data_IF_977046790106
#
_entry.id   IF_977046790106
#
_cell.length_a   1.000
_cell.length_b   1.000
_cell.length_c   1.000
_cell.angle_alpha   90.00
_cell.angle_beta   90.00
_cell.angle_gamma   90.00
#
_symmetry.space_group_name_H-M   'P 1'
#
loop_
_entity.id
_entity.type
_entity.pdbx_description
1 polymer ?
#
# COMPACT_ATOMS: atom_id res chain seq x y z
N UNK A 1 43.62 -37.02 -10.46
CA UNK A 1 42.70 -37.81 -10.93
C UNK A 1 42.38 -38.99 -9.43
N UNK A 2 41.04 -39.09 -9.37
CA UNK A 2 39.82 -38.60 -10.01
C UNK A 2 38.85 -38.90 -8.60
N UNK A 3 37.48 -37.90 -8.45
CA UNK A 3 36.14 -38.17 -7.98
C UNK A 3 36.06 -38.73 -6.30
N UNK A 4 35.37 -37.82 -5.81
CA UNK A 4 34.92 -37.59 -5.12
C UNK A 4 33.32 -37.33 -4.78
N UNK A 5 32.45 -38.03 -4.43
CA UNK A 5 31.22 -37.96 -4.80
C UNK A 5 29.97 -36.61 -4.38
N UNK A 6 29.84 -35.96 -5.22
CA UNK A 6 29.07 -34.52 -4.93
C UNK A 6 27.31 -35.10 -4.48
N UNK A 7 26.92 -34.84 -3.27
CA UNK A 7 25.89 -34.54 -2.69
C UNK A 7 25.40 -33.40 -3.52
N UNK A 8 23.88 -33.82 -3.50
CA UNK A 8 22.83 -33.10 -4.45
C UNK A 8 22.56 -32.26 -3.44
N UNK A 9 22.45 -30.84 -3.78
CA UNK A 9 21.72 -30.00 -3.10
C UNK A 9 20.06 -29.79 -2.39
N UNK A 10 20.12 -29.61 -1.36
CA UNK A 10 18.54 -30.22 -1.18
C UNK A 10 17.75 -29.23 -2.15
N UNK A 11 16.72 -29.48 -2.99
CA UNK A 11 15.57 -28.81 -2.78
C UNK A 11 14.79 -27.49 -2.67
N UNK A 12 14.37 -26.54 -3.15
CA UNK A 12 14.16 -25.58 -2.66
C UNK A 12 12.43 -25.72 -2.19
N UNK A 13 12.44 -26.07 -0.59
CA UNK A 13 11.09 -25.73 -0.03
C UNK A 13 10.79 -24.25 -0.74
N UNK A 14 9.73 -24.84 -1.87
CA UNK A 14 8.63 -23.96 -2.05
C UNK A 14 8.03 -23.37 -0.43
N UNK A 15 8.32 -22.28 -0.15
CA UNK A 15 7.94 -21.41 1.18
C UNK A 15 6.15 -21.22 0.69
N UNK A 16 5.35 -21.78 1.20
CA UNK A 16 4.15 -21.98 1.65
C UNK A 16 3.43 -20.62 1.76
N UNK A 17 3.09 -19.77 1.20
CA UNK A 17 2.37 -18.49 1.27
C UNK A 17 2.00 -18.89 2.62
N UNK A 18 2.69 -18.47 4.04
CA UNK A 18 1.42 -18.45 5.50
C UNK A 18 0.68 -16.90 4.84
N UNK A 19 -0.71 -16.58 5.01
CA UNK A 19 -1.81 -15.78 5.32
C UNK A 19 -0.79 -14.61 6.04
N UNK A 20 -0.16 -13.60 6.01
CA UNK A 20 0.40 -12.44 6.89
C UNK A 20 -1.33 -12.12 7.87
N UNK A 21 -1.19 -12.46 8.78
CA UNK A 21 -1.76 -11.71 9.70
C UNK A 21 -1.06 -10.40 10.11
N UNK A 22 -1.59 -9.06 9.45
CA UNK A 22 -1.07 -7.95 9.96
C UNK A 22 -0.22 -7.53 11.06
N UNK A 23 0.54 -8.00 11.60
CA UNK A 23 1.40 -8.02 12.52
C UNK A 23 2.52 -6.83 13.09
N UNK A 24 2.01 -5.97 11.91
CA UNK A 24 3.29 -5.20 12.04
C UNK A 24 3.29 -3.86 11.02
N UNK A 25 3.40 -2.89 11.11
CA UNK A 25 3.70 -1.43 9.75
C UNK A 25 4.65 -2.12 8.81
N UNK A 26 4.74 -2.60 9.17
CA UNK A 26 6.28 -3.87 7.41
C UNK A 26 5.42 -4.86 6.86
N UNK A 27 4.40 -5.19 7.42
CA UNK A 27 3.50 -6.00 7.08
C UNK A 27 2.40 -5.23 5.92
N UNK A 28 1.81 -4.33 6.61
CA UNK A 28 1.00 -3.61 6.12
C UNK A 28 1.85 -3.03 4.70
N UNK A 29 3.50 -2.51 5.07
CA UNK A 29 3.90 -1.59 3.81
C UNK A 29 4.38 -3.22 2.74
N UNK A 30 4.16 -4.12 3.36
CA UNK A 30 4.61 -4.99 1.94
C UNK A 30 3.36 -5.93 1.37
N UNK A 31 2.11 -5.39 1.71
CA UNK A 31 1.11 -5.67 1.27
C UNK A 31 0.39 -4.28 -0.15
N UNK A 32 0.52 -3.29 0.64
CA UNK A 32 0.08 -2.28 -0.36
C UNK A 32 1.29 -2.52 -1.53
N UNK A 33 2.64 -2.58 -1.20
CA UNK A 33 3.72 -2.83 -2.38
C UNK A 33 2.80 -3.27 -3.17
N UNK A 34 2.98 -5.11 -2.89
CA UNK A 34 2.17 -5.82 -3.69
C UNK A 34 0.90 -5.59 -4.65
N UNK A 35 0.24 -4.47 -3.83
CA UNK A 35 -1.12 -4.27 -4.38
C UNK A 35 -0.92 -3.18 -5.70
N UNK A 36 0.31 -2.59 -5.36
CA UNK A 36 0.63 -1.20 -6.38
C UNK A 36 0.87 -2.04 -7.44
N UNK A 37 1.88 -2.89 -7.66
CA UNK A 37 2.31 -3.74 -8.59
C UNK A 37 1.43 -4.79 -9.45
N UNK A 38 0.36 -5.06 -8.66
CA UNK A 38 -0.87 -5.33 -9.55
C UNK A 38 -1.66 -4.59 -10.60
N UNK A 39 -1.42 -3.04 -9.80
CA UNK A 39 -2.23 -1.99 -10.46
C UNK A 39 -1.20 -2.02 -11.69
N UNK A 40 0.19 -2.01 -11.81
CA UNK A 40 1.26 -1.96 -12.72
C UNK A 40 2.07 -0.73 -12.51
N UNK A 41 2.31 -0.49 -11.43
CA UNK A 41 3.45 0.33 -10.79
C UNK A 41 4.57 -0.45 -10.00
N UNK A 42 5.24 -1.03 -11.19
CA UNK A 42 6.73 -1.76 -10.68
C UNK A 42 7.88 -0.95 -10.03
N UNK A 43 8.13 0.25 -10.05
CA UNK A 43 9.40 1.31 -9.37
C UNK A 43 8.56 1.62 -8.27
N UNK A 44 8.03 0.95 -7.22
CA UNK A 44 7.22 1.36 -6.16
C UNK A 44 8.43 1.40 -5.44
N UNK A 45 9.20 2.64 -4.68
CA UNK A 45 10.02 2.60 -3.56
C UNK A 45 9.04 3.79 -2.35
N UNK A 46 9.98 3.04 -1.22
CA UNK A 46 9.63 4.04 -0.39
C UNK A 46 10.17 6.04 -0.30
N UNK A 47 9.03 6.86 -0.63
CA UNK A 47 9.15 7.89 -0.74
C UNK A 47 10.31 8.64 0.81
N UNK A 48 11.32 9.25 -0.10
CA UNK A 48 12.10 9.76 0.95
C UNK A 48 12.15 10.81 2.07
N UNK A 49 10.49 10.94 1.63
CA UNK A 49 9.84 12.22 2.63
C UNK A 49 9.06 11.25 3.59
N UNK A 50 9.32 11.10 4.81
CA UNK A 50 8.20 10.25 5.93
C UNK A 50 8.10 11.60 6.43
N UNK A 51 5.83 11.28 6.07
CA UNK A 51 5.00 11.88 7.55
C UNK A 51 5.45 11.57 8.39
N UNK A 52 5.32 12.15 9.79
CA UNK A 52 5.59 12.00 11.23
C UNK A 52 4.29 11.10 11.50
N UNK A 53 3.61 10.31 10.94
CA UNK A 53 2.35 9.34 11.39
C UNK A 53 2.40 8.04 10.27
N UNK A 54 3.30 8.02 8.79
CA UNK A 54 2.85 7.43 7.87
C UNK A 54 3.60 6.76 7.13
N UNK A 55 3.44 5.97 5.90
CA UNK A 55 4.89 5.06 5.13
C UNK A 55 4.12 6.41 3.90
N UNK A 56 4.99 6.51 3.19
CA UNK A 56 4.94 7.16 1.43
C UNK A 56 5.71 6.65 0.80
N UNK A 57 4.65 6.11 -0.05
CA UNK A 57 5.79 4.86 -1.02
C UNK A 57 5.32 5.55 -2.38
N UNK A 58 6.24 6.24 -3.12
CA UNK A 58 5.99 7.22 -4.65
C UNK A 58 6.70 5.48 -5.52
N UNK A 59 6.01 5.97 -6.75
CA UNK A 59 6.11 5.07 -7.98
C UNK A 59 6.38 6.43 -9.14
N UNK A 60 6.64 5.56 -10.45
CA UNK A 60 5.70 6.81 -11.55
C UNK A 60 4.98 6.93 -11.55
N UNK A 61 4.82 8.33 -11.34
CA UNK A 61 3.39 9.01 -10.89
C UNK A 61 2.14 8.67 -10.41
N UNK A 62 2.53 8.04 -9.10
CA UNK A 62 1.60 7.20 -8.16
C UNK A 62 2.47 8.00 -6.79
N UNK A 63 1.88 8.40 -5.54
CA UNK A 63 2.37 8.07 -4.37
C UNK A 63 1.24 8.06 -3.38
N UNK A 64 1.76 6.70 -2.79
CA UNK A 64 -0.23 5.56 -1.97
C UNK A 64 0.87 5.85 -0.53
N UNK A 65 -0.14 6.30 0.31
CA UNK A 65 -0.04 7.08 1.53
C UNK A 65 -0.16 5.66 2.53
N UNK A 66 0.06 5.02 2.83
CA UNK A 66 -0.23 4.20 4.06
C UNK A 66 0.23 4.13 5.42
N UNK A 67 -1.06 4.30 6.42
CA UNK A 67 -0.96 4.27 7.44
C UNK A 67 -1.26 2.64 8.56
N UNK A 68 0.17 2.49 9.03
CA UNK A 68 -0.34 1.88 9.76
C UNK A 68 -0.99 1.62 11.43
N UNK A 69 -1.08 2.99 11.45
CA UNK A 69 -1.60 3.57 12.93
C UNK A 69 -2.90 2.77 13.58
N UNK A 70 -3.30 2.76 14.71
CA UNK A 70 -4.48 2.11 15.07
C UNK A 70 -5.62 3.80 15.48
N UNK A 71 -5.21 4.25 14.88
CA UNK A 71 -6.20 5.33 14.72
C UNK A 71 -6.51 5.98 13.32
N UNK A 72 -7.89 6.20 13.39
CA UNK A 72 -8.88 6.26 12.12
C UNK A 72 -7.71 7.35 11.31
N UNK A 73 -7.86 8.05 10.00
CA UNK A 73 -6.93 8.99 9.43
C UNK A 73 -8.25 9.89 9.16
N UNK A 74 -7.49 11.11 9.38
CA UNK A 74 -8.06 12.48 9.78
C UNK A 74 -8.09 12.79 8.40
N UNK A 75 -9.38 13.91 8.24
CA UNK A 75 -9.29 14.80 6.86
C UNK A 75 -7.85 15.85 6.27
N UNK A 76 -6.77 15.78 7.48
CA UNK A 76 -6.15 17.01 7.06
C UNK A 76 -4.82 15.60 6.77
N UNK A 77 -5.13 14.74 7.37
CA UNK A 77 -4.05 13.72 6.73
C UNK A 77 -4.05 13.57 5.06
N UNK A 78 -5.55 13.39 4.55
CA UNK A 78 -6.32 13.30 3.11
C UNK A 78 -5.76 14.01 2.40
N UNK A 79 -5.82 15.98 3.23
CA UNK A 79 -5.37 16.74 2.44
C UNK A 79 -4.34 16.95 1.89
N UNK A 80 -3.54 16.80 3.22
CA UNK A 80 -1.55 16.63 3.34
C UNK A 80 -1.20 15.74 1.80
N UNK A 81 -1.74 14.60 1.92
CA UNK A 81 -1.59 13.34 0.61
C UNK A 81 -1.85 14.33 -1.01
N UNK A 82 -3.03 14.57 -0.09
CA UNK A 82 -3.77 15.21 -1.81
C UNK A 82 -2.26 15.96 -2.30
N UNK A 83 -2.19 17.47 -1.44
CA UNK A 83 -1.60 18.32 -1.66
C UNK A 83 0.20 18.21 -2.21
N UNK A 84 0.72 16.61 -1.40
CA UNK A 84 2.00 16.15 -1.81
C UNK A 84 2.03 16.00 -3.31
N UNK A 85 1.11 14.95 -3.31
CA UNK A 85 0.71 14.51 -4.58
C UNK A 85 0.57 15.41 -5.85
N UNK A 86 -0.05 16.57 -5.67
CA UNK A 86 -0.32 17.58 -6.78
C UNK A 86 1.12 18.86 -7.11
N UNK A 87 2.01 18.28 -6.22
CA UNK A 87 3.17 19.10 -6.13
C UNK A 87 3.93 17.87 -6.52
N UNK A 88 3.91 16.65 -6.53
CA UNK A 88 4.57 16.14 -7.19
C UNK A 88 4.15 15.90 -8.76
N UNK A 89 3.17 16.23 -8.99
CA UNK A 89 2.33 16.05 -10.16
C UNK A 89 1.67 14.54 -10.45
N UNK A 90 1.36 13.57 -9.68
CA UNK A 90 1.61 12.42 -9.35
C UNK A 90 -0.23 11.97 -8.71
N UNK A 91 -1.08 10.61 -9.53
CA UNK A 91 -1.72 10.33 -8.51
C UNK A 91 -1.52 9.94 -7.05
N UNK A 92 -2.23 9.83 -6.55
CA UNK A 92 -2.37 9.57 -4.96
C UNK A 92 -3.79 8.41 -4.45
N UNK A 93 -3.67 7.56 -3.38
CA UNK A 93 -3.59 6.94 -2.87
C UNK A 93 -3.96 6.49 -1.09
N UNK A 94 -5.10 6.35 -0.49
CA UNK A 94 -4.57 6.02 0.83
C UNK A 94 -4.60 4.89 1.37
N UNK A 95 -4.02 4.06 2.21
CA UNK A 95 -4.31 3.02 2.56
C UNK A 95 -4.00 3.00 4.41
N UNK A 96 -5.33 2.71 4.68
CA UNK A 96 -4.88 2.77 7.05
C UNK A 96 -5.58 1.55 7.12
N UNK A 97 -4.85 0.88 8.37
CA UNK A 97 -5.26 -0.29 8.82
C UNK A 97 -6.40 -0.30 9.87
N UNK A 98 -7.11 1.29 10.22
CA UNK A 98 -7.79 1.62 11.50
C UNK A 98 -8.85 2.43 11.31
N UNK A 99 -8.77 2.67 9.53
CA UNK A 99 -9.81 2.74 8.56
C UNK A 99 -9.89 4.50 8.47
N UNK A 100 -10.99 5.35 8.58
CA UNK A 100 -11.02 6.56 8.33
C UNK A 100 -11.88 7.48 9.12
N UNK A 101 -12.12 8.63 9.62
CA UNK A 101 -13.00 9.43 10.18
C UNK A 101 -14.15 9.84 9.16
N UNK A 102 -15.07 9.97 9.41
CA UNK A 102 -16.46 10.29 8.63
C UNK A 102 -15.93 11.62 7.68
N UNK A 103 -15.30 12.68 8.14
CA UNK A 103 -14.62 14.05 7.82
C UNK A 103 -13.79 13.77 6.51
N UNK A 104 -12.90 12.70 6.74
CA UNK A 104 -11.44 12.02 6.25
C UNK A 104 -11.75 11.26 4.84
N UNK A 105 -13.39 10.65 5.12
CA UNK A 105 -14.44 10.09 3.83
C UNK A 105 -14.73 11.08 2.65
N UNK A 106 -15.73 11.84 3.15
CA UNK A 106 -16.29 12.97 2.49
C UNK A 106 -15.56 14.06 1.88
N UNK A 107 -13.90 14.14 2.72
CA UNK A 107 -12.79 14.69 2.37
C UNK A 107 -12.10 14.51 1.04
N UNK A 108 -11.86 13.13 1.17
CA UNK A 108 -11.85 11.94 -0.04
C UNK A 108 -12.07 11.97 -0.91
N UNK A 109 -13.72 11.76 -0.96
CA UNK A 109 -14.44 12.20 -2.02
C UNK A 109 -14.76 13.22 -2.73
N UNK A 110 -14.21 14.60 -1.86
CA UNK A 110 -14.48 15.73 -2.66
C UNK A 110 -13.05 15.92 -3.27
N UNK A 111 -12.18 15.40 -3.42
CA UNK A 111 -11.04 15.56 -3.57
C UNK A 111 -10.61 14.52 -4.46
N UNK A 112 -11.46 13.74 -4.51
CA UNK A 112 -11.27 12.46 -5.94
C UNK A 112 -9.95 11.49 -5.16
N UNK A 113 -9.70 11.57 -3.65
CA UNK A 113 -8.53 10.56 -3.29
C UNK A 113 -9.46 9.34 -3.09
N UNK A 114 -8.52 8.31 -3.99
CA UNK A 114 -8.67 6.65 -3.62
C UNK A 114 -8.47 6.04 -2.17
N UNK A 115 -9.04 5.83 -1.48
CA UNK A 115 -9.29 5.49 0.16
C UNK A 115 -9.61 4.08 0.31
N UNK A 116 -8.81 2.98 0.77
CA UNK A 116 -8.35 1.48 0.90
C UNK A 116 -8.19 1.37 2.63
N UNK A 117 -8.96 -0.19 3.14
CA UNK A 117 -8.59 -0.13 3.88
C UNK A 117 -8.01 -1.60 3.89
N UNK A 118 -6.93 -2.14 4.57
CA UNK A 118 -6.28 -2.87 4.65
C UNK A 118 -6.90 -4.09 5.68
N UNK A 119 -7.10 -4.92 4.73
CA UNK A 119 -7.79 -6.31 5.57
C UNK A 119 -6.50 -7.00 5.91
N UNK A 120 -7.25 -8.15 7.26
CA UNK A 120 -5.85 -8.42 7.76
C UNK A 120 -5.32 -9.79 6.48
N UNK A 121 -6.02 -10.16 5.65
CA UNK A 121 -5.22 -11.00 4.67
C UNK A 121 -4.03 -10.28 4.32
N UNK A 122 -4.71 -8.55 3.84
CA UNK A 122 -3.65 -8.03 2.95
C UNK A 122 -3.62 -7.31 2.02
N UNK A 123 -5.14 -7.46 2.08
CA UNK A 123 -6.12 -7.37 0.24
C UNK A 123 -6.43 -5.64 0.84
N UNK A 124 -6.34 -4.78 0.21
CA UNK A 124 -6.46 -3.73 0.21
C UNK A 124 -7.96 -3.62 -0.21
N UNK A 125 -8.87 -3.22 0.21
CA UNK A 125 -10.48 -2.96 0.13
C UNK A 125 -10.69 -1.81 -0.52
N UNK A 126 -11.20 -1.54 -1.75
CA UNK A 126 -11.76 -0.16 -1.54
C UNK A 126 -12.89 0.42 -0.57
N UNK A 127 -13.14 1.34 -0.52
CA UNK A 127 -14.18 2.11 0.46
C UNK A 127 -14.74 3.56 0.33
N UNK A 128 -14.31 3.88 -0.70
CA UNK A 128 -15.04 5.15 -1.07
C UNK A 128 -15.30 4.94 -3.13
N UNK A 129 -15.86 5.87 -3.62
CA UNK A 129 -16.21 5.51 -4.76
C UNK A 129 -15.06 5.99 -6.23
N UNK A 130 -13.69 6.98 -5.77
CA UNK A 130 -12.52 6.45 -6.46
C UNK A 130 -12.02 5.50 -6.51
N UNK A 131 -12.18 4.76 -4.87
CA UNK A 131 -11.01 3.78 -4.95
C UNK A 131 -11.53 2.61 -5.75
N UNK A 132 -13.48 2.28 -5.74
CA UNK A 132 -13.66 1.66 -6.42
C UNK A 132 -13.60 1.55 -7.83
N UNK A 133 -13.51 2.54 -8.29
CA UNK A 133 -13.52 2.89 -9.88
C UNK A 133 -12.06 2.73 -10.30
N UNK A 134 -11.03 3.17 -9.55
CA UNK A 134 -9.11 2.59 -9.60
C UNK A 134 -9.13 1.11 -9.43
N UNK A 135 -9.75 0.03 -8.82
CA UNK A 135 -9.89 -1.13 -8.49
C UNK A 135 -10.64 -1.46 -9.49
N UNK A 136 -11.56 -1.14 -10.11
CA UNK A 136 -12.37 -1.74 -11.11
C UNK A 136 -11.91 -1.39 -12.87
N UNK A 137 -10.84 -0.69 -12.87
CA UNK A 137 -10.16 -0.01 -14.07
C UNK A 137 -9.36 -1.12 -13.97
N UNK A 138 -9.10 -1.81 -12.90
CA UNK A 138 -7.33 -3.16 -13.16
C UNK A 138 -7.79 -4.62 -13.36
N UNK A 139 -8.90 -5.23 -12.84
CA UNK A 139 -9.39 -6.45 -12.48
C UNK A 139 -10.01 -6.80 -13.74
#
# INVERSE_FOLDING_TARGET
PLAGPRDPAPAGRSARARPVTLRTARDAVTAAVRYLRRLGHEDVRRADQRPPSAIALAGRGVLAHVDPSARPATARDVECLWLAAMTESAACLYVSLAGYADEARARADALGVPLFLLDPTGTPRPVNPPAEALDADRT
#
